data_IF_372687004469
#
_entry.id   IF_372687004469
#
_cell.length_a   1.000
_cell.length_b   1.000
_cell.length_c   1.000
_cell.angle_alpha   90.00
_cell.angle_beta   90.00
_cell.angle_gamma   90.00
#
_symmetry.space_group_name_H-M   'P 1'
#
loop_
_entity.id
_entity.type
_entity.pdbx_description
1 polymer ?
#
# COMPACT_ATOMS: atom_id res chain seq x y z
N UNK A 1 6.71 3.28 7.35
CA UNK A 1 5.36 3.61 7.76
C UNK A 1 5.81 3.24 8.99
N UNK A 2 4.88 3.67 10.13
CA UNK A 2 4.91 2.70 11.08
C UNK A 2 3.25 2.57 12.10
N UNK A 3 3.09 1.56 11.83
CA UNK A 3 1.32 1.21 11.79
C UNK A 3 0.95 1.69 13.56
N UNK A 4 1.94 1.66 14.88
CA UNK A 4 1.73 1.66 16.04
C UNK A 4 2.90 3.06 16.28
N UNK A 5 2.73 4.08 17.23
CA UNK A 5 3.87 4.81 17.62
C UNK A 5 3.44 5.03 19.48
N UNK A 6 4.47 5.42 19.72
CA UNK A 6 6.17 6.25 19.15
C UNK A 6 7.02 5.01 18.24
N UNK A 7 7.57 5.54 17.71
CA UNK A 7 8.37 4.22 16.61
C UNK A 7 9.85 3.67 17.48
N UNK A 8 10.20 4.19 18.00
CA UNK A 8 11.36 4.07 18.80
C UNK A 8 10.95 2.42 19.94
N UNK A 9 9.63 2.60 20.41
CA UNK A 9 8.93 1.13 21.13
C UNK A 9 8.27 0.16 20.27
N UNK A 10 8.04 0.59 18.81
CA UNK A 10 6.88 -0.20 18.08
C UNK A 10 7.67 -0.72 16.84
N UNK A 11 9.19 -0.78 16.72
CA UNK A 11 10.07 -1.73 15.23
C UNK A 11 9.43 -2.50 15.00
N UNK A 12 8.54 -3.42 15.57
CA UNK A 12 8.31 -4.57 15.41
C UNK A 12 6.63 -4.12 14.24
N UNK A 13 5.98 -3.52 14.71
CA UNK A 13 4.68 -2.68 13.77
C UNK A 13 4.88 -1.61 12.75
N UNK A 14 6.46 -1.72 12.30
CA UNK A 14 7.30 -1.28 11.47
C UNK A 14 6.34 -2.38 9.60
N UNK A 15 5.30 -1.14 8.95
CA UNK A 15 4.78 -2.25 7.90
C UNK A 15 5.59 -3.39 6.93
N UNK A 16 6.40 -2.99 6.91
CA UNK A 16 7.42 -3.90 6.18
C UNK A 16 7.95 -5.33 7.03
N UNK A 17 7.97 -4.71 7.91
CA UNK A 17 8.55 -5.62 9.32
C UNK A 17 7.14 -6.50 9.59
N UNK A 18 6.05 -5.87 9.47
CA UNK A 18 5.20 -6.86 9.74
C UNK A 18 4.65 -7.94 8.66
N UNK A 19 4.49 -7.45 7.50
CA UNK A 19 4.32 -8.24 6.49
C UNK A 19 5.18 -8.91 6.18
N UNK A 20 6.77 -9.00 6.44
CA UNK A 20 8.26 -9.49 6.25
C UNK A 20 7.67 -11.04 6.89
N UNK A 21 7.18 -10.88 8.56
CA UNK A 21 6.82 -11.67 9.45
C UNK A 21 5.69 -12.80 8.91
N UNK A 22 4.73 -12.11 8.43
CA UNK A 22 3.14 -12.33 7.90
C UNK A 22 3.92 -13.57 7.08
N UNK A 23 4.60 -13.45 5.60
CA UNK A 23 5.31 -13.92 4.54
C UNK A 23 6.24 -15.12 5.11
N UNK A 24 6.93 -15.13 6.06
CA UNK A 24 7.92 -16.02 6.89
C UNK A 24 7.05 -17.26 7.43
N UNK A 25 5.81 -17.07 7.74
CA UNK A 25 4.92 -17.81 8.83
C UNK A 25 4.06 -18.56 7.59
N UNK A 26 4.23 -18.20 6.38
CA UNK A 26 3.45 -18.75 5.09
C UNK A 26 2.11 -17.73 4.18
N UNK A 27 2.17 -16.89 4.82
CA UNK A 27 0.92 -15.86 4.39
C UNK A 27 1.40 -15.52 3.00
N UNK A 28 0.39 -15.84 1.63
CA UNK A 28 0.09 -15.31 0.75
C UNK A 28 0.21 -13.89 0.59
N UNK A 29 0.89 -12.87 0.55
CA UNK A 29 0.62 -11.54 0.04
C UNK A 29 0.49 -10.83 -0.95
N UNK A 30 -0.74 -10.22 -1.34
CA UNK A 30 -0.97 -9.88 -2.89
C UNK A 30 -1.23 -8.19 -2.61
N UNK A 31 -0.16 -7.41 -3.54
CA UNK A 31 -0.44 -6.48 -3.42
C UNK A 31 -0.61 -5.90 -4.82
N UNK A 32 -1.19 -4.67 -4.83
CA UNK A 32 -1.73 -3.55 -6.22
C UNK A 32 -1.06 -2.33 -5.47
N UNK A 33 -0.66 -1.57 -6.35
CA UNK A 33 -0.44 -0.45 -6.36
C UNK A 33 -0.50 0.79 -7.74
N UNK A 34 -1.15 1.65 -7.46
CA UNK A 34 -1.05 2.43 -8.33
C UNK A 34 0.42 3.10 -9.29
N UNK A 35 0.30 2.83 -10.46
CA UNK A 35 1.80 3.06 -11.22
C UNK A 35 1.16 4.74 -11.77
N UNK A 36 2.58 5.78 -11.20
CA UNK A 36 2.48 6.79 -11.08
C UNK A 36 3.11 7.48 -12.70
N UNK A 37 2.79 8.73 -13.32
CA UNK A 37 3.13 8.97 -14.14
C UNK A 37 4.41 9.68 -13.37
N UNK A 38 5.52 9.37 -13.42
CA UNK A 38 6.85 9.68 -12.26
C UNK A 38 7.24 11.07 -12.57
N UNK A 39 6.43 11.98 -13.74
CA UNK A 39 7.11 13.12 -13.77
C UNK A 39 6.47 14.10 -12.74
N UNK A 40 5.05 13.64 -12.77
CA UNK A 40 4.10 14.30 -12.19
C UNK A 40 3.17 14.05 -10.88
N UNK A 41 3.97 12.85 -10.26
CA UNK A 41 3.97 12.26 -8.98
C UNK A 41 5.03 11.95 -8.31
N UNK A 42 5.04 11.44 -7.07
CA UNK A 42 6.46 11.52 -5.89
C UNK A 42 5.91 10.08 -5.36
N UNK A 43 5.13 9.64 -5.29
CA UNK A 43 4.62 8.71 -4.69
C UNK A 43 6.13 6.73 -5.22
N UNK A 44 6.16 6.98 -5.80
CA UNK A 44 7.54 6.02 -6.18
C UNK A 44 7.22 4.51 -6.16
N UNK A 45 6.02 4.04 -7.05
CA UNK A 45 5.37 3.05 -6.73
C UNK A 45 6.26 1.90 -7.02
N UNK A 46 7.81 1.97 -7.79
CA UNK A 46 8.47 1.58 -8.48
C UNK A 46 9.73 1.07 -6.85
N UNK A 47 9.46 2.21 -6.53
CA UNK A 47 10.41 1.74 -4.99
C UNK A 47 9.42 0.70 -4.39
N UNK A 48 8.14 0.64 -3.93
CA UNK A 48 7.27 0.38 -3.28
C UNK A 48 7.45 -1.22 -3.38
N UNK A 49 6.89 -1.57 -4.64
CA UNK A 49 7.16 -2.61 -5.59
C UNK A 49 8.64 -3.43 -4.97
N UNK A 50 10.20 -2.77 -5.09
CA UNK A 50 11.21 -3.00 -5.29
C UNK A 50 11.76 -3.38 -3.82
N UNK A 51 11.27 -2.78 -2.63
CA UNK A 51 11.28 -3.08 -1.35
C UNK A 51 10.46 -4.28 -0.96
N UNK A 52 9.25 -4.32 -1.33
CA UNK A 52 8.48 -5.29 -0.39
C UNK A 52 8.44 -6.83 -1.28
N UNK A 53 8.51 -6.72 -1.93
CA UNK A 53 10.00 -8.02 -3.09
C UNK A 53 11.41 -8.52 -2.52
N UNK A 54 11.64 -7.45 -2.21
CA UNK A 54 12.96 -7.78 -1.25
C UNK A 54 13.05 -7.98 0.01
N UNK A 55 11.89 -8.00 1.02
CA UNK A 55 11.93 -8.48 1.99
C UNK A 55 12.28 -10.01 2.90
N UNK A 56 11.65 -10.85 1.52
CA UNK A 56 12.16 -12.61 1.56
C UNK A 56 12.74 -12.67 0.58
N UNK A 57 14.38 -12.62 0.35
CA UNK A 57 15.05 -13.16 -0.33
C UNK A 57 15.07 -14.70 -0.88
N UNK A 58 15.55 -15.11 -1.96
CA UNK A 58 15.83 -16.14 -2.40
C UNK A 58 16.39 -17.18 -1.28
N UNK A 59 15.58 -18.34 -0.66
CA UNK A 59 16.63 -19.26 -0.08
C UNK A 59 16.14 -18.51 1.28
N UNK A 60 15.75 -17.66 2.06
CA UNK A 60 14.35 -17.28 3.08
C UNK A 60 13.29 -17.80 3.36
N UNK A 61 12.93 -18.20 4.24
CA UNK A 61 11.21 -18.53 5.05
C UNK A 61 10.33 -17.03 3.80
N UNK A 62 9.55 -17.27 3.66
CA UNK A 62 8.27 -16.37 3.10
C UNK A 62 8.92 -16.03 1.52
N UNK A 63 10.27 -16.36 0.97
CA UNK A 63 10.36 -16.63 -0.16
C UNK A 63 9.01 -16.47 -1.50
N UNK A 64 9.10 -15.59 -2.20
CA UNK A 64 7.94 -16.08 -3.21
C UNK A 64 6.31 -15.01 -2.72
N UNK A 65 6.32 -15.33 -1.52
CA UNK A 65 4.64 -14.89 -0.71
C UNK A 65 4.41 -13.43 -1.19
N UNK A 66 5.20 -12.82 -0.88
CA UNK A 66 4.64 -11.16 -1.35
C UNK A 66 5.14 -10.75 -2.98
N UNK A 67 3.69 -10.73 -3.33
CA UNK A 67 3.64 -10.15 -4.72
C UNK A 67 2.94 -9.06 -5.38
N UNK A 68 3.80 -8.10 -5.63
CA UNK A 68 3.30 -6.87 -5.96
C UNK A 68 3.25 -6.50 -7.68
N UNK A 69 2.18 -5.44 -8.02
CA UNK A 69 1.77 -5.61 -9.03
C UNK A 69 1.31 -3.87 -9.25
N UNK A 70 1.97 -3.32 -10.25
CA UNK A 70 1.65 -1.78 -10.55
C UNK A 70 1.03 -2.02 -12.38
N UNK A 71 -0.23 -0.96 -11.71
CA UNK A 71 -0.80 -0.42 -12.78
C UNK A 71 -1.39 0.97 -13.14
N UNK A 72 -1.88 1.72 -13.89
CA UNK A 72 -1.76 1.37 -15.39
C UNK A 72 -0.24 1.31 -16.22
N UNK A 73 0.25 0.86 -16.93
CA UNK A 73 0.99 1.58 -18.14
C UNK A 73 1.10 2.48 -18.79
N UNK A 74 1.52 3.33 -18.52
CA UNK A 74 0.58 4.29 -19.37
C UNK A 74 1.77 4.45 -20.41
N UNK A 75 1.37 3.94 -21.67
CA UNK A 75 2.45 4.38 -22.79
C UNK A 75 1.95 5.05 -23.83
N UNK A 76 2.79 5.49 -23.89
CA UNK A 76 2.82 7.50 -24.59
C UNK A 76 2.07 6.70 -26.24
N UNK A 77 3.21 5.98 -26.46
CA UNK A 77 2.50 5.35 -28.55
C UNK A 77 1.95 4.61 -28.72
N UNK A 78 1.09 4.39 -27.86
CA UNK A 78 -0.28 2.91 -28.26
C UNK A 78 -1.55 3.92 -27.71
N UNK A 79 -1.47 4.58 -26.92
CA UNK A 79 -2.65 4.91 -26.01
C UNK A 79 -2.95 6.78 -26.08
N UNK A 80 -2.55 7.82 -27.07
CA UNK A 80 -2.79 8.63 -27.46
C UNK A 80 -3.73 9.48 -27.30
N UNK A 81 -4.77 8.30 -27.48
CA UNK A 81 -6.01 8.54 -27.16
C UNK A 81 -6.91 8.02 -26.00
N UNK A 82 -6.21 7.16 -24.67
CA UNK A 82 -6.87 6.46 -24.03
C UNK A 82 -5.95 7.50 -22.72
N UNK A 83 -7.27 7.89 -22.05
CA UNK A 83 -7.54 8.85 -21.21
C UNK A 83 -6.46 8.44 -19.78
N UNK A 84 -6.07 7.33 -19.63
CA UNK A 84 -5.54 6.81 -18.84
C UNK A 84 -4.60 7.37 -17.74
N UNK A 85 -4.19 8.17 -18.30
CA UNK A 85 -3.48 9.26 -17.99
C UNK A 85 -3.49 10.10 -16.73
N UNK A 86 -5.51 10.10 -16.94
CA UNK A 86 -5.79 11.32 -16.16
C UNK A 86 -6.52 10.37 -15.06
N UNK A 87 -6.07 9.38 -15.15
CA UNK A 87 -6.82 8.33 -13.97
C UNK A 87 -5.75 7.31 -13.26
N UNK A 88 -6.37 6.94 -11.71
CA UNK A 88 -5.59 6.33 -10.60
C UNK A 88 -6.46 5.51 -10.52
N UNK A 89 -5.66 4.42 -9.87
CA UNK A 89 -6.57 3.18 -9.08
C UNK A 89 -6.14 4.06 -7.41
N UNK A 90 -7.62 4.38 -7.14
CA UNK A 90 -7.63 5.69 -5.87
C UNK A 90 -8.04 4.59 -4.60
N UNK A 91 -8.61 3.56 -4.71
CA UNK A 91 -9.46 2.86 -3.73
C UNK A 91 -8.52 2.44 -2.49
N UNK A 92 -8.51 2.40 -1.19
CA UNK A 92 -7.50 2.39 0.09
C UNK A 92 -8.31 0.92 0.52
N UNK A 93 -8.33 -0.64 0.22
CA UNK A 93 -8.83 -1.60 1.07
C UNK A 93 -7.45 -2.44 1.31
N UNK A 94 -7.71 -3.27 2.27
CA UNK A 94 -6.90 -4.66 2.87
C UNK A 94 -7.95 -5.49 2.93
N UNK A 95 -7.81 -6.76 2.43
CA UNK A 95 -8.78 -7.97 2.80
C UNK A 95 -7.61 -9.26 3.58
N UNK A 96 -7.97 -9.30 4.28
CA UNK A 96 -7.06 -10.70 5.06
C UNK A 96 -8.39 -11.96 5.15
N UNK A 97 -8.04 -13.32 4.82
CA UNK A 97 -7.95 -14.68 4.75
C UNK A 97 -10.08 -14.05 4.33
N UNK A 98 -10.52 -13.71 3.62
CA UNK A 98 -11.89 -13.44 3.35
C UNK A 98 -12.41 -13.06 4.72
N UNK A 99 -12.34 -13.23 5.95
CA UNK A 99 -12.72 -12.99 7.21
C UNK A 99 -13.23 -11.28 7.21
N UNK A 100 -12.54 -10.58 7.36
CA UNK A 100 -11.99 -8.94 7.76
C UNK A 100 -11.40 -8.25 6.12
N UNK A 101 -12.00 -7.14 5.92
CA UNK A 101 -11.83 -6.21 5.00
C UNK A 101 -11.64 -4.90 5.85
N UNK A 102 -10.66 -4.10 5.06
CA UNK A 102 -10.88 -2.53 5.99
C UNK A 102 -10.72 -1.57 4.93
N UNK A 103 -11.32 -0.45 4.56
CA UNK A 103 -11.59 0.32 3.28
C UNK A 103 -11.76 1.66 3.48
N UNK A 104 -11.49 2.57 3.34
CA UNK A 104 -11.50 3.99 3.53
C UNK A 104 -10.83 5.12 2.62
N UNK A 105 -10.52 6.59 3.29
CA UNK A 105 -9.45 7.33 2.55
C UNK A 105 -8.27 7.39 2.89
N UNK A 106 -7.63 6.00 3.99
CA UNK A 106 -6.40 6.10 4.26
C UNK A 106 -5.60 4.82 3.44
N UNK A 107 -4.52 5.67 2.70
CA UNK A 107 -3.33 5.25 2.19
C UNK A 107 -2.48 4.07 3.47
N UNK A 108 -1.87 3.31 3.38
CA UNK A 108 -1.28 2.96 3.98
C UNK A 108 0.49 3.42 3.73
N UNK A 109 0.44 4.56 3.55
CA UNK A 109 2.07 5.77 3.30
C UNK A 109 2.27 6.96 3.99
N UNK A 110 3.18 7.54 3.79
CA UNK A 110 3.57 8.53 4.62
C UNK A 110 2.98 10.03 5.04
N UNK A 111 2.80 10.39 6.17
CA UNK A 111 1.55 11.86 6.71
C UNK A 111 0.20 11.49 6.72
N UNK A 112 0.32 10.15 6.70
CA UNK A 112 -1.64 9.51 7.16
C UNK A 112 -1.95 9.49 8.47
N UNK A 113 -0.74 9.09 8.94
CA UNK A 113 -1.28 8.66 10.65
C UNK A 113 -1.15 10.17 11.45
N UNK A 114 -2.48 10.47 11.80
CA UNK A 114 -2.80 11.19 12.86
C UNK A 114 -3.23 10.78 14.56
N UNK A 115 -3.75 11.50 15.30
CA UNK A 115 -4.32 11.39 16.05
C UNK A 115 -5.65 12.54 15.95
N UNK A 116 -6.69 12.53 17.14
CA UNK A 116 -7.93 13.44 17.42
C UNK A 116 -7.23 15.08 17.83
N UNK A 117 -6.48 14.67 18.61
CA UNK A 117 -5.92 15.95 19.06
C UNK A 117 -5.14 16.62 17.50
N UNK A 118 -4.66 16.45 16.56
CA UNK A 118 -3.95 16.96 15.36
C UNK A 118 -2.71 17.81 15.40
N UNK A 119 -1.60 17.23 16.31
CA UNK A 119 -0.41 17.52 16.68
C UNK A 119 0.11 18.60 15.31
N UNK A 120 0.34 19.64 15.32
CA UNK A 120 1.17 20.84 14.65
C UNK A 120 2.35 20.19 14.99
N UNK A 121 3.47 20.21 16.09
CA UNK A 121 4.41 19.99 16.65
C UNK A 121 4.81 18.52 17.15
N UNK A 122 5.98 18.36 16.98
CA UNK A 122 7.03 16.72 17.29
C UNK A 122 8.35 17.52 17.24
N UNK A 123 8.54 17.97 18.34
CA UNK A 123 10.26 18.62 18.70
C UNK A 123 10.48 17.64 19.87
N UNK A 124 11.15 17.35 20.01
CA UNK A 124 11.82 16.44 21.36
C UNK A 124 13.55 16.66 21.34
N UNK A 125 13.96 17.86 21.83
CA UNK A 125 15.66 18.23 21.81
C UNK A 125 16.22 17.23 22.88
N UNK A 126 15.45 16.95 23.84
CA UNK A 126 16.61 16.03 24.58
C UNK A 126 15.80 14.60 24.94
N UNK A 127 15.05 13.97 24.49
CA UNK A 127 14.60 13.10 23.77
C UNK A 127 13.49 12.31 22.47
N UNK A 128 14.58 12.22 21.59
CA UNK A 128 13.75 11.51 20.19
C UNK A 128 13.18 10.19 20.03
N UNK A 129 13.37 9.43 21.49
CA UNK A 129 12.56 8.36 21.89
C UNK A 129 11.12 8.69 21.80
N UNK A 130 10.63 9.49 21.87
CA UNK A 130 9.13 10.24 22.11
C UNK A 130 8.89 10.54 20.94
N UNK A 131 9.95 10.63 19.29
CA UNK A 131 9.29 11.31 18.49
C UNK A 131 7.85 10.62 17.84
N UNK A 132 6.85 11.24 17.27
CA UNK A 132 5.88 10.30 16.75
C UNK A 132 6.03 10.29 14.84
N UNK A 133 6.21 11.38 14.77
CA UNK A 133 6.38 11.68 13.01
C UNK A 133 8.13 11.70 12.52
N UNK A 134 8.50 10.27 12.81
CA UNK A 134 9.89 10.63 11.97
C UNK A 134 10.01 11.04 10.46
N UNK A 135 11.25 11.33 10.34
CA UNK A 135 11.49 11.37 8.81
C UNK A 135 10.14 11.99 8.18
N UNK A 136 10.33 11.49 6.53
CA UNK A 136 9.37 12.00 5.91
C UNK A 136 7.87 11.74 6.50
N UNK A 137 7.81 11.04 7.30
CA UNK A 137 6.05 10.77 8.26
C UNK A 137 6.18 12.33 8.30
N UNK A 138 6.78 13.33 9.06
CA UNK A 138 6.59 14.74 9.23
C UNK A 138 6.41 15.68 7.94
N UNK A 139 5.14 15.96 7.28
CA UNK A 139 5.11 16.60 6.53
C UNK A 139 4.24 17.64 6.26
N UNK A 140 4.15 18.69 4.94
CA UNK A 140 2.93 20.02 4.91
C UNK A 140 2.94 20.01 3.09
N UNK A 141 2.68 19.75 3.05
CA UNK A 141 2.26 19.62 1.74
C UNK A 141 2.03 20.94 0.50
N UNK A 142 1.68 21.43 1.70
CA UNK A 142 1.63 23.24 1.40
C UNK A 142 2.56 23.88 0.87
N UNK A 143 3.79 23.38 1.96
CA UNK A 143 5.35 24.21 2.03
C UNK A 143 5.77 23.56 0.58
N UNK A 144 6.33 21.94 1.01
CA UNK A 144 6.72 21.13 0.30
C UNK A 144 6.11 19.79 0.29
N UNK A 145 5.90 19.17 -0.85
CA UNK A 145 5.74 18.03 -1.31
C UNK A 145 6.77 16.98 -1.22
N UNK A 146 6.82 15.06 -0.88
CA UNK A 146 7.76 14.71 -0.54
C UNK A 146 8.71 14.73 -1.63
N UNK A 147 9.81 14.62 -1.33
CA UNK A 147 11.22 14.63 -1.92
C UNK A 147 12.01 13.27 -1.72
N UNK A 148 12.78 12.64 -2.44
CA UNK A 148 13.64 11.35 -2.01
C UNK A 148 13.30 10.36 -1.27
N UNK A 149 11.28 9.92 -1.23
CA UNK A 149 10.90 9.54 -0.81
C UNK A 149 11.80 7.23 -0.76
N UNK A 150 12.67 7.16 -1.38
CA UNK A 150 13.53 6.75 -0.97
C UNK A 150 14.38 5.98 0.20
N UNK A 151 14.80 7.30 0.40
CA UNK A 151 15.61 7.90 2.14
C UNK A 151 14.33 8.53 3.13
N UNK A 152 13.43 7.74 3.32
CA UNK A 152 12.90 8.16 4.01
C UNK A 152 12.93 8.92 5.65
N UNK A 153 14.30 8.60 6.28
CA UNK A 153 14.67 8.87 7.08
C UNK A 153 14.92 10.48 7.17
N UNK A 154 15.36 10.95 6.06
CA UNK A 154 15.82 12.34 5.31
C UNK A 154 14.63 12.91 5.03
N UNK A 155 14.16 14.41 5.85
CA UNK A 155 13.11 14.61 5.48
C UNK A 155 14.14 16.35 5.56
N UNK A 156 13.11 17.19 3.97
CA UNK A 156 13.81 18.30 3.59
C UNK A 156 12.70 19.54 4.82
N UNK A 157 11.95 19.08 5.10
CA UNK A 157 11.10 19.90 5.85
C UNK A 157 11.69 20.19 7.64
N UNK A 158 12.24 20.99 7.97
CA UNK A 158 12.72 21.44 9.23
C UNK A 158 11.50 21.46 10.31
N UNK A 159 11.38 20.16 11.21
CA UNK A 159 10.52 20.19 12.34
C UNK A 159 10.79 21.69 13.46
N UNK A 160 11.71 22.38 13.50
CA UNK A 160 11.75 23.71 13.92
C UNK A 160 11.12 24.62 13.31
N UNK A 161 11.51 25.05 12.03
CA UNK A 161 11.20 26.17 11.18
C UNK A 161 9.52 25.87 10.99
N UNK A 162 9.05 24.77 10.88
CA UNK A 162 7.49 24.55 9.56
C UNK A 162 6.86 23.59 11.06
N UNK A 163 5.41 23.83 11.37
CA UNK A 163 4.73 22.90 11.52
C UNK A 163 4.06 22.01 10.58
N UNK A 164 4.08 20.59 11.13
CA UNK A 164 3.21 19.57 10.12
C UNK A 164 1.94 19.98 9.88
N UNK A 165 1.16 19.26 8.36
CA UNK A 165 -0.03 19.38 8.35
C UNK A 165 -0.87 18.25 8.88
N UNK A 166 -1.68 18.69 9.62
CA UNK A 166 -2.79 17.65 10.34
C UNK A 166 -3.29 16.49 8.99
N UNK A 167 -4.03 15.39 9.16
CA UNK A 167 -4.38 14.47 8.38
C UNK A 167 -6.05 14.19 8.99
N UNK A 168 -6.91 14.76 8.82
CA UNK A 168 -8.11 13.93 8.68
C UNK A 168 -9.10 13.19 7.95
N UNK A 169 -8.74 12.11 8.14
CA UNK A 169 -9.64 11.07 7.34
C UNK A 169 -10.21 10.17 7.79
N UNK A 170 -11.42 9.24 7.54
CA UNK A 170 -11.90 8.18 7.65
C UNK A 170 -11.79 6.81 7.14
N UNK A 171 -11.90 5.79 8.12
CA UNK A 171 -11.54 4.37 7.30
C UNK A 171 -13.17 3.40 8.13
N UNK A 172 -13.16 2.16 7.74
CA UNK A 172 -13.94 1.43 8.14
C UNK A 172 -13.40 -0.34 8.09
N UNK A 173 -13.61 -0.50 9.31
CA UNK A 173 -13.58 -2.37 9.39
C UNK A 173 -14.90 -3.13 9.16
N UNK A 174 -14.74 -3.85 8.20
CA UNK A 174 -15.76 -5.04 7.64
C UNK A 174 -15.20 -6.53 8.04
N UNK A 175 -16.85 -7.02 8.72
CA UNK A 175 -16.32 -8.72 8.94
C UNK A 175 -17.76 -9.23 8.44
N UNK A 176 -18.39 -10.06 7.88
CA UNK A 176 -18.85 -10.68 7.33
C UNK A 176 -18.86 -10.87 5.87
N UNK A 177 -20.25 -11.13 4.91
CA UNK A 177 -20.02 -11.99 4.03
C UNK A 177 -19.87 -10.88 3.42
N UNK A 178 -20.34 -9.32 3.43
CA UNK A 178 -19.69 -8.27 2.50
C UNK A 178 -17.98 -8.38 2.44
N UNK A 179 -17.50 -8.82 3.39
CA UNK A 179 -16.04 -8.70 2.79
C UNK A 179 -15.38 -10.02 1.60
N UNK A 180 -16.38 -10.60 1.38
CA UNK A 180 -16.07 -11.24 -0.21
C UNK A 180 -16.54 -10.38 -1.41
N UNK A 181 -17.35 -9.80 -1.29
CA UNK A 181 -17.57 -8.95 -2.27
C UNK A 181 -16.13 -7.34 -2.43
N UNK A 182 -15.48 -7.73 -1.31
CA UNK A 182 -14.80 -6.83 -1.54
C UNK A 182 -13.09 -7.41 -2.14
N UNK A 183 -13.37 -8.51 -1.61
CA UNK A 183 -12.45 -9.87 -2.08
C UNK A 183 -12.22 -10.14 -3.38
N UNK A 184 -13.71 -10.39 -4.00
CA UNK A 184 -13.63 -10.74 -5.12
C UNK A 184 -13.54 -9.04 -6.49
N UNK A 185 -13.85 -8.11 -5.92
CA UNK A 185 -13.46 -6.63 -6.59
C UNK A 185 -11.70 -6.90 -6.37
N UNK A 186 -10.57 -7.19 -5.00
CA UNK A 186 -9.68 -7.72 -5.70
C UNK A 186 -8.94 -8.38 -6.72
N UNK A 187 -9.39 -9.42 -6.37
CA UNK A 187 -9.55 -11.07 -7.54
C UNK A 187 -9.59 -10.71 -8.77
N UNK A 188 -10.81 -10.06 -9.00
CA UNK A 188 -11.47 -9.54 -10.56
C UNK A 188 -10.23 -8.06 -11.06
N UNK A 189 -9.34 -7.59 -10.33
CA UNK A 189 -8.64 -6.46 -10.96
C UNK A 189 -7.46 -7.02 -10.66
N UNK A 190 -6.81 -7.71 -9.77
CA UNK A 190 -5.44 -8.90 -10.15
C UNK A 190 -5.24 -9.73 -11.21
N UNK A 191 -6.57 -10.33 -11.97
CA UNK A 191 -6.27 -11.16 -13.09
C UNK A 191 -6.72 -10.12 -14.30
N UNK A 192 -7.29 -9.14 -13.88
CA UNK A 192 -7.46 -8.39 -14.70
C UNK A 192 -5.76 -7.63 -15.37
N UNK A 193 -5.13 -7.42 -14.28
CA UNK A 193 -3.72 -6.29 -14.36
C UNK A 193 -2.97 -7.90 -15.22
N UNK A 194 -2.91 -8.56 -14.27
CA UNK A 194 -2.12 -9.86 -15.04
C UNK A 194 -2.44 -10.44 -16.57
N UNK A 195 -3.63 -10.49 -16.72
CA UNK A 195 -4.12 -10.86 -18.26
C UNK A 195 -3.54 -9.34 -19.13
N UNK A 196 -3.29 -7.90 -18.71
CA UNK A 196 -3.17 -7.13 -19.24
C UNK A 196 -2.01 -7.13 -19.39
N UNK A 197 -1.09 -7.06 -18.53
CA UNK A 197 0.38 -6.40 -18.10
C UNK A 197 1.49 -7.35 -17.87
N UNK A 198 1.16 -8.90 -16.81
CA UNK A 198 2.02 -9.79 -16.72
C UNK A 198 1.31 -11.23 -17.41
N UNK A 199 1.03 -11.19 -18.37
CA UNK A 199 0.41 -12.29 -19.24
C UNK A 199 1.16 -13.81 -19.12
N UNK A 200 2.59 -13.35 -19.13
CA UNK A 200 3.40 -14.19 -19.88
C UNK A 200 4.62 -14.29 -18.43
N UNK A 201 4.26 -13.64 -17.18
CA UNK A 201 5.19 -13.77 -16.47
C UNK A 201 4.51 -14.47 -15.40
N UNK A 202 5.02 -15.73 -15.29
CA UNK A 202 5.12 -17.03 -14.87
C UNK A 202 4.86 -16.92 -13.27
N UNK A 203 5.74 -15.81 -12.57
CA UNK A 203 5.97 -15.37 -11.17
C UNK A 203 4.90 -15.03 -10.59
N UNK A 204 3.65 -14.75 -11.56
CA UNK A 204 2.78 -13.84 -11.07
C UNK A 204 1.45 -14.74 -11.01
N UNK A 205 0.56 -15.20 -9.94
CA UNK A 205 -0.23 -16.13 -9.82
C UNK A 205 -1.84 -15.35 -10.49
N UNK A 206 -2.15 -16.41 -10.83
CA UNK A 206 -3.91 -16.27 -10.68
C UNK A 206 -4.86 -16.37 -9.85
N UNK A 207 -5.30 -15.83 -9.40
CA UNK A 207 -6.43 -15.63 -8.04
C UNK A 207 -7.95 -15.94 -8.14
N UNK A 208 -7.97 -16.85 -7.30
CA UNK A 208 -9.89 -17.67 -7.38
C UNK A 208 -10.33 -17.28 -6.23
N UNK A 209 -11.19 -16.85 -5.65
CA UNK A 209 -11.57 -16.88 -4.94
C UNK A 209 -12.13 -18.31 -4.20
N UNK A 210 -11.73 -18.43 -3.03
CA UNK A 210 -11.80 -19.65 -2.02
C UNK A 210 -12.91 -19.94 -0.93
N UNK A 211 -13.46 -20.71 -0.64
CA UNK A 211 -14.35 -20.73 0.43
C UNK A 211 -15.57 -20.34 0.01
N UNK A 212 -16.53 -19.92 -0.78
CA UNK A 212 -17.85 -20.29 -1.57
C UNK A 212 -17.66 -21.80 -2.15
N UNK A 213 -18.09 -22.24 -1.46
CA UNK A 213 -18.71 -23.74 -1.82
C UNK A 213 -19.84 -24.17 -1.98
N UNK A 214 -20.76 -23.33 -2.54
CA UNK A 214 -22.35 -23.14 -2.51
C UNK A 214 -22.68 -23.31 -4.04
N UNK A 215 -24.04 -23.43 -4.15
CA UNK A 215 -24.38 -23.71 -5.60
C UNK A 215 -24.71 -22.17 -6.26
N UNK A 216 -24.03 -21.09 -5.94
CA UNK A 216 -24.37 -19.95 -6.16
C UNK A 216 -22.59 -19.25 -6.72
N UNK A 217 -21.58 -20.22 -7.00
CA UNK A 217 -20.73 -19.95 -7.53
C UNK A 217 -20.57 -19.53 -9.28
N UNK A 218 -21.59 -19.54 -9.85
CA UNK A 218 -21.55 -19.15 -11.32
C UNK A 218 -21.74 -17.48 -11.54
N UNK A 219 -21.98 -16.99 -10.53
CA UNK A 219 -22.53 -15.50 -10.35
C UNK A 219 -21.03 -15.02 -10.36
N UNK A 220 -19.96 -15.58 -10.17
CA UNK A 220 -19.00 -14.56 -10.39
C UNK A 220 -18.27 -15.08 -11.73
N UNK A 221 -17.75 -13.75 -12.14
CA UNK A 221 -16.94 -13.89 -13.63
C UNK A 221 -16.28 -14.09 -13.74
N UNK A 222 -16.12 -15.39 -13.36
CA UNK A 222 -14.24 -16.23 -13.68
C UNK A 222 -14.41 -16.24 -14.77
N UNK A 223 -13.37 -15.14 -16.01
CA UNK A 223 -13.31 -15.57 -17.20
C UNK A 223 -11.83 -16.07 -17.12
N UNK A 224 -12.13 -17.43 -16.64
CA UNK A 224 -10.90 -18.35 -16.65
C UNK A 224 -10.60 -18.61 -18.38
N UNK A 225 -8.85 -18.27 -18.25
CA UNK A 225 -7.95 -18.39 -19.34
C UNK A 225 -8.46 -19.76 -20.21
#
# INVERSE_FOLDING_TARGET
LFLRRPPYSTQEWRLDQVLKHRAEAGVKIYVIVYKEVNQALTCNSAHTKHALHSLCPEGTPGHGNIKVLRHPDHNIFENAADMTFYWAHHEKFIVIDYAVAFIGGIDLCFGRWDAHQHPLADVHPANLKDEIFPGQDWNNNRIMDFQSVADWQSNEVSKADYGRMPWHDVAMGLVGDCVYDIAEHFVLRWNFVKRDKYKRDHGVDWLLLEGRTGDDEDLVGVQRP
#
